data_IF_182859551475
#
_entry.id   IF_182859551475
#
_cell.length_a   1.000
_cell.length_b   1.000
_cell.length_c   1.000
_cell.angle_alpha   90.00
_cell.angle_beta   90.00
_cell.angle_gamma   90.00
#
_symmetry.space_group_name_H-M   'P 1'
#
loop_
_entity.id
_entity.type
_entity.pdbx_description
1 polymer ?
#
# COMPACT_ATOMS: atom_id res chain seq x y z
N UNK A 1 1.00 6.04 9.75
CA UNK A 1 -0.29 6.37 10.03
C UNK A 1 -0.45 8.19 10.16
N UNK A 2 0.00 9.25 10.37
CA UNK A 2 0.01 10.68 10.66
C UNK A 2 0.14 11.33 9.06
N UNK A 3 1.58 10.70 9.05
CA UNK A 3 1.68 11.33 7.32
C UNK A 3 1.08 11.05 6.14
N UNK A 4 0.16 9.93 6.66
CA UNK A 4 -1.01 9.55 5.66
C UNK A 4 -2.11 10.46 5.82
N UNK A 5 -2.66 10.50 6.92
CA UNK A 5 -3.41 11.38 7.55
C UNK A 5 -3.53 12.58 7.03
N UNK A 6 -2.42 13.25 7.33
CA UNK A 6 -2.37 14.33 6.86
C UNK A 6 -2.40 14.80 5.58
N UNK A 7 -1.77 13.75 4.78
CA UNK A 7 -1.69 13.87 3.33
C UNK A 7 -3.17 13.78 2.15
N UNK A 8 -3.65 13.17 3.38
CA UNK A 8 -5.30 13.29 2.94
C UNK A 8 -5.89 13.90 3.49
N UNK A 9 -5.49 14.78 4.46
CA UNK A 9 -6.13 15.91 5.03
C UNK A 9 -6.10 17.27 4.06
N UNK A 10 -4.90 17.45 3.90
CA UNK A 10 -4.23 18.16 2.91
C UNK A 10 -4.67 17.96 1.01
N UNK A 11 -4.99 17.21 0.89
CA UNK A 11 -5.43 16.35 -0.29
C UNK A 11 -4.55 16.12 -1.33
N UNK A 12 -3.29 15.99 -0.84
CA UNK A 12 -1.93 15.39 -1.52
C UNK A 12 -2.15 13.75 -1.74
N UNK A 13 -3.28 13.56 -0.74
CA UNK A 13 -3.74 11.78 -1.29
C UNK A 13 -5.06 11.66 -2.05
N UNK A 14 -5.78 11.81 -2.82
CA UNK A 14 -6.89 11.59 -3.15
C UNK A 14 -7.42 10.09 -2.78
N UNK A 15 -9.06 10.08 -2.67
CA UNK A 15 -9.93 8.94 -2.31
C UNK A 15 -9.33 8.00 -3.21
N UNK A 16 -9.17 8.38 -4.36
CA UNK A 16 -8.52 6.81 -5.59
C UNK A 16 -7.35 6.65 -5.42
N UNK A 17 -6.20 7.12 -4.62
CA UNK A 17 -4.94 6.81 -3.61
C UNK A 17 -4.93 5.82 -2.58
N UNK A 18 -5.98 5.90 -1.70
CA UNK A 18 -6.05 5.94 -0.03
C UNK A 18 -5.02 4.56 0.23
N UNK A 19 -5.29 3.28 -0.82
CA UNK A 19 -4.96 2.18 -0.42
C UNK A 19 -3.34 1.83 -0.67
N UNK A 20 -3.29 3.04 -1.71
CA UNK A 20 -1.77 2.50 -2.71
C UNK A 20 -0.69 3.29 -1.51
N UNK A 21 -1.14 4.48 -1.38
CA UNK A 21 -0.16 5.92 -0.63
C UNK A 21 -0.12 5.02 0.82
N UNK A 22 -0.85 4.29 1.43
CA UNK A 22 -0.59 3.65 2.59
C UNK A 22 0.51 2.48 2.84
N UNK A 23 0.30 1.69 1.50
CA UNK A 23 1.31 0.67 1.57
C UNK A 23 2.58 1.22 1.00
N UNK A 24 2.67 2.60 0.23
CA UNK A 24 3.80 3.23 0.04
C UNK A 24 4.87 3.69 1.04
N UNK A 25 3.81 4.21 2.08
CA UNK A 25 4.39 4.91 3.10
C UNK A 25 4.60 3.51 4.26
N UNK A 26 4.02 2.41 4.51
CA UNK A 26 4.72 1.02 4.74
C UNK A 26 5.50 0.42 4.34
N UNK A 27 6.13 0.78 3.26
CA UNK A 27 7.19 0.14 2.59
C UNK A 27 8.17 1.14 2.79
N UNK A 28 8.19 2.30 2.63
CA UNK A 28 9.01 3.40 3.04
C UNK A 28 9.94 3.65 4.32
N UNK A 29 8.85 3.04 5.54
CA UNK A 29 8.95 3.60 6.76
C UNK A 29 9.30 2.59 7.93
N UNK A 30 8.64 1.40 7.11
CA UNK A 30 8.61 -0.17 8.13
C UNK A 30 9.43 -1.15 7.08
N UNK A 31 9.59 -0.73 5.92
CA UNK A 31 10.13 -2.13 4.70
C UNK A 31 8.97 -3.53 4.64
N UNK A 32 7.90 -3.14 4.83
CA UNK A 32 6.77 -3.94 4.78
C UNK A 32 6.31 -3.95 3.50
N UNK A 33 5.62 -5.09 2.63
CA UNK A 33 4.64 -5.51 1.79
C UNK A 33 3.31 -5.84 1.89
N UNK A 34 2.44 -5.86 1.57
CA UNK A 34 0.92 -6.55 1.78
C UNK A 34 1.64 -7.68 1.36
N UNK A 35 0.89 -8.75 1.91
CA UNK A 35 1.18 -10.32 1.62
C UNK A 35 0.57 -10.62 0.26
N UNK A 36 -0.87 -10.42 0.45
CA UNK A 36 -1.95 -10.68 -1.01
C UNK A 36 -1.89 -8.94 -2.06
N UNK A 37 -2.02 -8.89 -2.91
CA UNK A 37 -1.88 -8.09 -4.46
C UNK A 37 -3.25 -7.10 -3.45
N UNK A 38 -3.46 -5.57 -3.43
CA UNK A 38 -4.16 -4.94 -3.09
C UNK A 38 -4.90 -4.22 -4.03
N UNK A 39 -5.99 -3.25 -3.89
CA UNK A 39 -6.60 -3.25 -4.67
C UNK A 39 -7.03 -1.39 -3.54
N UNK A 40 -7.75 -0.67 -4.81
CA UNK A 40 -8.30 0.56 -3.85
C UNK A 40 -10.41 0.17 -3.66
N UNK A 41 -10.67 -0.88 -4.26
CA UNK A 41 -11.45 -1.42 -3.33
C UNK A 41 -11.57 -1.64 -1.87
N UNK A 42 -9.54 -1.76 -1.24
CA UNK A 42 -9.60 -2.37 0.03
C UNK A 42 -9.51 -0.82 0.47
N UNK A 43 -9.73 -0.67 1.73
CA UNK A 43 -9.69 0.14 3.32
C UNK A 43 -8.65 -0.18 3.98
N UNK A 44 -7.57 -0.14 3.57
CA UNK A 44 -6.36 -1.25 5.06
C UNK A 44 -6.15 -0.17 6.29
N UNK A 45 -6.04 1.28 5.75
CA UNK A 45 -6.15 1.93 7.07
C UNK A 45 -7.35 2.03 8.46
N UNK A 46 -8.60 1.67 7.21
CA UNK A 46 -9.69 1.57 8.12
C UNK A 46 -9.59 0.40 8.96
N UNK A 47 -8.58 -0.45 8.66
CA UNK A 47 -8.51 -1.80 10.28
C UNK A 47 -7.68 -1.47 11.00
N UNK A 48 -7.19 -0.01 11.06
CA UNK A 48 -6.11 0.26 12.05
C UNK A 48 -7.11 1.71 13.29
N UNK A 49 -8.00 1.09 14.22
CA UNK A 49 -9.13 1.47 15.15
C UNK A 49 -8.57 3.31 15.35
N UNK A 50 -7.56 3.62 15.47
CA UNK A 50 -7.39 4.96 15.62
C UNK A 50 -7.71 5.51 13.80
N UNK A 51 -7.75 5.33 12.89
CA UNK A 51 -8.20 5.86 11.42
C UNK A 51 -9.83 6.26 11.74
N UNK A 52 -10.84 5.11 11.71
CA UNK A 52 -12.11 5.35 11.62
C UNK A 52 -12.58 6.12 13.57
N UNK A 53 -11.84 6.16 14.11
CA UNK A 53 -12.24 6.97 15.49
C UNK A 53 -11.71 8.08 15.33
N UNK A 54 -10.49 8.54 14.56
CA UNK A 54 -10.30 9.86 14.28
C UNK A 54 -9.54 10.01 15.96
N UNK A 55 -8.82 9.03 16.54
CA UNK A 55 -7.77 9.63 17.49
C UNK A 55 -6.17 10.02 16.91
N UNK A 56 -5.98 11.24 16.88
CA UNK A 56 -4.66 11.58 16.45
C UNK A 56 -3.37 11.04 16.83
N UNK A 57 -2.34 10.02 16.04
CA UNK A 57 -1.69 9.13 16.46
C UNK A 57 -0.19 9.56 16.45
N UNK A 58 0.42 10.88 16.49
CA UNK A 58 1.54 11.34 16.66
C UNK A 58 2.02 11.16 17.71
N UNK A 59 0.69 11.14 18.83
CA UNK A 59 0.90 11.48 20.28
C UNK A 59 2.12 10.34 20.93
N UNK A 60 1.78 9.28 19.91
CA UNK A 60 2.69 7.73 20.48
C UNK A 60 4.18 7.88 19.88
N UNK A 61 4.23 8.97 18.73
CA UNK A 61 5.56 9.14 18.54
C UNK A 61 6.65 9.47 19.15
N UNK A 62 5.60 10.88 19.66
CA UNK A 62 5.91 11.68 20.81
C UNK A 62 6.20 10.69 21.51
N UNK A 63 5.67 10.29 22.14
CA UNK A 63 5.51 9.54 23.47
C UNK A 63 7.01 8.43 23.63
N UNK A 64 6.49 8.08 22.44
CA UNK A 64 7.88 7.08 22.32
C UNK A 64 9.74 7.48 22.56
N UNK A 65 9.42 8.91 22.06
CA UNK A 65 10.66 9.56 22.14
C UNK A 65 10.97 10.14 23.60
N UNK A 66 9.90 10.89 23.93
CA UNK A 66 9.82 11.60 25.27
C UNK A 66 9.23 10.75 26.43
N UNK A 67 9.52 9.39 26.19
CA UNK A 67 9.48 8.70 27.69
C UNK A 67 10.73 8.05 28.46
N UNK A 68 12.12 7.63 27.20
CA UNK A 68 13.22 8.06 27.47
C UNK A 68 13.72 9.14 28.49
N UNK A 69 13.78 10.24 27.62
CA UNK A 69 14.02 11.57 27.88
C UNK A 69 13.59 12.04 29.34
N UNK A 70 12.53 11.22 29.90
CA UNK A 70 11.82 11.57 31.15
C UNK A 70 12.56 10.43 32.10
N UNK A 71 12.69 9.36 31.87
CA UNK A 71 12.94 8.42 32.36
C UNK A 71 14.52 8.53 32.59
N UNK A 72 15.37 9.24 31.96
CA UNK A 72 16.93 9.20 32.03
C UNK A 72 16.89 10.27 33.25
N UNK A 73 15.92 11.32 33.07
CA UNK A 73 16.11 12.70 33.97
C UNK A 73 15.53 12.04 35.17
N UNK A 74 14.72 11.12 35.17
CA UNK A 74 14.16 10.52 36.53
C UNK A 74 15.17 9.52 37.18
N UNK A 75 15.93 8.90 36.80
CA UNK A 75 17.05 7.78 36.85
C UNK A 75 18.43 8.60 37.71
N UNK A 76 18.34 10.06 36.81
CA UNK A 76 19.45 10.89 37.68
C UNK A 76 18.76 11.62 39.09
N UNK A 77 17.79 11.66 39.04
CA UNK A 77 17.20 12.77 40.46
C UNK A 77 17.16 11.45 41.30
N UNK A 78 16.66 10.15 40.96
CA UNK A 78 17.21 8.93 41.61
C UNK A 78 18.59 8.60 41.98
N UNK A 79 19.45 8.97 41.56
CA UNK A 79 20.94 8.87 41.67
C UNK A 79 21.15 7.55 41.25
N UNK A 80 20.56 7.09 40.46
CA UNK A 80 21.00 5.68 39.59
C UNK A 80 22.30 5.61 38.95
N UNK A 81 22.92 4.36 39.02
CA UNK A 81 24.66 4.20 38.59
C UNK A 81 24.44 3.17 37.66
N UNK A 82 24.88 3.30 36.35
CA UNK A 82 25.41 2.10 35.56
C UNK A 82 24.26 2.29 34.62
N UNK A 83 24.01 1.23 33.45
CA UNK A 83 23.07 1.33 32.24
C UNK A 83 21.79 1.79 32.61
N UNK A 84 21.16 2.74 31.43
CA UNK A 84 20.16 3.76 31.66
C UNK A 84 19.11 2.08 32.36
N UNK A 85 19.11 1.10 30.89
CA UNK A 85 17.85 0.32 30.93
C UNK A 85 17.98 -0.97 32.54
N UNK A 86 18.78 -0.56 33.40
CA UNK A 86 18.79 -1.68 34.47
C UNK A 86 18.05 -0.54 35.72
N UNK A 87 17.78 1.06 35.29
CA UNK A 87 17.39 1.55 36.36
C UNK A 87 15.87 1.39 36.65
N UNK A 88 15.57 1.52 38.14
CA UNK A 88 14.06 1.23 38.69
C UNK A 88 14.52 2.51 39.43
N UNK A 89 13.23 3.39 39.15
CA UNK A 89 12.47 4.57 40.28
C UNK A 89 11.74 4.10 40.89
N UNK A 90 11.50 2.87 41.92
CA UNK A 90 11.02 2.74 42.66
C UNK A 90 11.18 3.01 43.98
N UNK A 91 10.07 3.66 44.79
CA UNK A 91 10.40 4.59 45.51
C UNK A 91 11.38 5.70 45.92
N UNK A 92 12.12 6.31 45.11
CA UNK A 92 12.25 7.63 44.83
C UNK A 92 11.57 8.51 44.81
N UNK A 93 11.55 9.31 45.92
CA UNK A 93 10.65 10.47 46.37
C UNK A 93 10.77 11.53 45.21
N UNK A 94 12.76 11.97 45.14
CA UNK A 94 13.18 12.70 44.44
C UNK A 94 12.47 12.87 42.58
N UNK A 95 12.77 11.81 42.25
CA UNK A 95 11.64 11.37 40.90
C UNK A 95 10.27 11.51 41.24
N UNK A 96 9.79 11.21 42.20
CA UNK A 96 8.37 11.72 42.22
C UNK A 96 8.15 12.53 42.09
N UNK A 97 8.47 13.40 43.17
CA UNK A 97 8.77 15.17 42.93
C UNK A 97 8.66 15.60 41.90
N UNK A 98 9.68 15.56 40.96
CA UNK A 98 9.93 15.91 39.84
C UNK A 98 8.74 15.85 38.37
N UNK A 99 8.23 14.19 38.45
CA UNK A 99 6.93 14.44 37.99
C UNK A 99 6.04 15.03 38.27
N UNK A 100 5.68 15.02 39.38
CA UNK A 100 4.59 15.73 40.10
C UNK A 100 4.67 16.89 39.82
N UNK A 101 5.88 17.59 39.70
CA UNK A 101 5.78 19.45 39.53
C UNK A 101 5.27 19.68 38.57
N UNK A 102 6.13 18.77 37.39
CA UNK A 102 5.70 18.98 35.78
C UNK A 102 4.29 18.40 35.29
N UNK A 103 3.66 17.66 35.54
CA UNK A 103 2.31 17.33 36.09
C UNK A 103 1.72 18.30 36.29
N UNK A 104 1.75 18.82 37.46
CA UNK A 104 0.95 19.87 38.21
C UNK A 104 0.33 20.82 37.33
N UNK A 105 1.21 21.14 36.05
CA UNK A 105 1.66 22.01 35.32
C UNK A 105 0.27 22.20 34.45
N UNK A 106 -0.27 20.86 34.09
CA UNK A 106 -1.40 20.49 33.25
C UNK A 106 -1.22 21.10 31.54
N UNK A 107 -2.12 21.83 31.46
CA UNK A 107 -1.71 23.11 29.67
C UNK A 107 -1.67 24.22 30.20
N UNK A 108 -1.38 24.50 31.60
CA UNK A 108 -1.06 25.77 31.62
C UNK A 108 0.33 26.74 31.14
N UNK A 109 1.07 25.96 30.80
CA UNK A 109 2.36 26.35 30.03
C UNK A 109 2.62 25.53 28.95
N UNK A 110 3.46 26.44 27.82
CA UNK A 110 4.16 25.47 27.01
C UNK A 110 4.76 24.41 27.63
N UNK A 111 4.74 23.41 26.26
CA UNK A 111 5.54 22.14 26.52
C UNK A 111 6.68 22.22 26.61
N UNK A 112 7.43 23.04 25.74
CA UNK A 112 9.10 23.05 26.43
C UNK A 112 9.36 23.29 27.56
N UNK A 113 8.68 24.18 28.27
CA UNK A 113 8.91 24.66 29.62
C UNK A 113 8.67 23.91 30.92
N UNK A 114 7.82 22.88 30.53
CA UNK A 114 7.25 21.81 30.96
C UNK A 114 8.78 20.47 30.69
N UNK A 115 9.21 20.22 29.47
CA UNK A 115 9.91 19.70 28.96
C UNK A 115 11.14 19.71 29.68
N UNK A 116 11.74 21.57 29.63
CA UNK A 116 13.24 22.08 30.52
C UNK A 116 12.86 21.49 32.26
N UNK A 117 11.98 21.69 32.84
CA UNK A 117 11.23 21.66 34.54
C UNK A 117 11.84 20.32 34.56
N UNK A 118 11.52 19.12 33.71
CA UNK A 118 11.87 17.18 34.02
C UNK A 118 13.37 16.98 33.22
N UNK A 119 13.73 17.67 32.56
CA UNK A 119 14.71 16.93 31.61
C UNK A 119 16.23 18.09 31.72
N UNK A 120 15.82 19.16 32.03
CA UNK A 120 16.47 20.42 32.06
C UNK A 120 17.01 20.73 30.88
N UNK A 121 16.19 21.04 29.56
CA UNK A 121 16.28 21.14 28.22
C UNK A 121 15.04 21.32 27.68
N UNK A 122 14.58 22.23 26.47
CA UNK A 122 13.22 22.23 26.22
C UNK A 122 12.88 21.81 24.91
N UNK A 123 13.70 20.92 24.05
CA UNK A 123 13.89 19.91 22.72
C UNK A 123 13.16 17.92 23.65
N UNK A 124 12.87 17.94 22.54
CA UNK A 124 12.04 16.56 22.04
C UNK A 124 13.81 15.79 21.58
N UNK A 125 14.41 14.83 22.02
CA UNK A 125 15.48 14.32 21.96
C UNK A 125 15.40 13.17 21.87
N UNK A 126 15.59 11.96 20.88
CA UNK A 126 16.61 10.79 20.58
C UNK A 126 17.20 10.09 21.12
N UNK A 127 18.12 11.13 22.11
CA UNK A 127 19.38 10.56 22.44
C UNK A 127 19.61 9.83 23.43
N UNK A 128 18.45 9.90 24.58
CA UNK A 128 17.82 9.28 26.03
C UNK A 128 17.56 7.62 25.08
N UNK A 129 16.72 7.39 24.33
CA UNK A 129 16.24 6.47 23.67
C UNK A 129 17.77 5.31 23.06
N UNK A 130 18.09 6.02 22.22
CA UNK A 130 19.82 5.53 21.68
C UNK A 130 20.47 4.87 22.79
N UNK A 131 20.54 5.76 23.93
CA UNK A 131 21.81 5.42 25.20
C UNK A 131 20.86 4.20 25.70
N UNK A 132 19.64 4.26 26.06
CA UNK A 132 18.79 2.88 26.51
C UNK A 132 19.12 1.68 25.86
N UNK A 133 18.47 1.96 24.59
CA UNK A 133 19.35 0.83 23.35
C UNK A 133 20.42 0.29 22.98
N UNK A 134 21.59 1.15 23.33
CA UNK A 134 22.61 1.25 22.74
C UNK A 134 23.61 -0.59 23.11
N UNK A 135 23.30 -1.50 24.32
CA UNK A 135 23.90 -2.28 23.89
C UNK A 135 23.69 -3.78 22.93
N UNK A 136 21.94 -3.30 22.97
CA UNK A 136 20.73 -3.83 21.88
C UNK A 136 21.51 -3.98 20.75
N UNK A 137 21.83 -2.30 20.20
CA UNK A 137 22.00 -1.81 18.82
C UNK A 137 23.92 -2.49 18.56
N UNK A 138 24.66 -2.52 19.45
CA UNK A 138 25.97 -2.71 19.53
C UNK A 138 25.87 -4.39 18.95
N UNK A 139 24.88 -5.08 19.75
CA UNK A 139 25.15 -6.57 19.36
C UNK A 139 24.61 -7.21 18.10
N UNK A 140 23.35 -5.99 17.64
CA UNK A 140 22.71 -6.46 16.23
C UNK A 140 23.10 -5.65 15.54
N UNK A 141 24.10 -5.20 15.61
CA UNK A 141 25.62 -4.23 14.37
C UNK A 141 26.34 -5.89 14.23
N UNK A 142 26.81 -6.46 14.86
CA UNK A 142 27.64 -7.13 15.14
C UNK A 142 27.27 -8.82 14.83
N UNK A 143 26.11 -8.63 14.69
CA UNK A 143 25.24 -10.22 14.42
C UNK A 143 24.75 -9.68 13.00
N UNK A 144 24.40 -8.86 12.42
CA UNK A 144 24.03 -8.17 11.30
C UNK A 144 25.27 -8.80 10.85
N UNK A 145 26.27 -8.34 11.05
CA UNK A 145 27.61 -7.94 9.89
C UNK A 145 28.12 -9.55 9.84
N UNK A 146 28.20 -10.60 11.13
CA UNK A 146 28.70 -12.20 10.87
C UNK A 146 27.63 -12.57 9.92
N UNK A 147 26.43 -12.32 9.58
CA UNK A 147 25.71 -13.05 9.13
C UNK A 147 25.59 -12.47 7.37
N UNK A 148 26.21 -11.06 7.05
CA UNK A 148 25.76 -10.38 6.03
C UNK A 148 24.93 -10.29 5.50
N UNK A 149 23.65 -9.39 6.73
CA UNK A 149 22.79 -9.16 6.75
C UNK A 149 22.66 -7.72 5.51
N UNK A 150 21.87 -7.81 4.86
CA UNK A 150 21.55 -6.76 4.41
C UNK A 150 20.59 -5.46 4.86
N UNK A 151 21.19 -4.21 5.56
CA UNK A 151 20.36 -3.49 6.05
C UNK A 151 19.19 -2.58 4.55
N UNK A 152 18.33 -2.55 5.92
CA UNK A 152 17.10 -1.68 4.85
C UNK A 152 16.57 -2.86 3.77
N UNK A 153 15.87 -2.51 2.55
CA UNK A 153 14.91 -3.31 2.06
C UNK A 153 15.21 -2.64 -0.34
N UNK A 154 16.40 -3.16 -0.36
CA UNK A 154 16.81 -2.59 -1.88
C UNK A 154 16.09 -2.90 -2.97
N UNK A 155 15.34 -4.26 -2.59
CA UNK A 155 14.33 -4.90 -3.62
C UNK A 155 12.87 -4.21 -2.91
N UNK A 156 12.58 -2.94 -2.83
CA UNK A 156 11.43 -2.79 -2.51
C UNK A 156 10.43 -2.92 -3.41
N UNK A 157 10.31 -3.31 -4.63
CA UNK A 157 9.11 -4.03 -5.02
C UNK A 157 9.06 -5.35 -5.45
N UNK A 158 9.74 -6.47 -4.33
CA UNK A 158 9.36 -8.11 -4.09
C UNK A 158 8.02 -8.19 -3.47
N UNK A 159 7.39 -8.96 -4.17
CA UNK A 159 6.12 -9.61 -3.85
C UNK A 159 5.77 -10.83 -2.98
N UNK A 160 5.88 -11.37 -1.95
CA UNK A 160 5.60 -12.97 -1.30
C UNK A 160 4.78 -13.92 -2.54
N UNK A 161 3.35 -13.23 -2.78
CA UNK A 161 2.93 -13.85 -4.37
C UNK A 161 2.99 -12.87 -5.22
N UNK A 162 4.18 -13.15 -5.92
CA UNK A 162 4.12 -12.81 -7.35
C UNK A 162 3.04 -13.58 -8.42
N UNK A 163 1.89 -13.14 -8.22
CA UNK A 163 0.90 -13.97 -9.78
C UNK A 163 1.44 -14.48 -10.21
N UNK A 164 1.44 -15.36 -10.85
CA UNK A 164 2.31 -15.53 -11.84
C UNK A 164 1.63 -14.40 -13.13
N UNK A 165 3.00 -14.31 -13.70
CA UNK A 165 3.15 -13.00 -14.60
C UNK A 165 1.78 -13.28 -15.66
N UNK A 166 0.69 -12.04 -15.49
CA UNK A 166 0.09 -12.55 -16.93
C UNK A 166 0.52 -12.82 -18.04
N UNK A 167 0.69 -14.01 -18.09
CA UNK A 167 1.27 -14.85 -19.45
C UNK A 167 0.59 -13.87 -20.77
N UNK A 168 1.53 -12.99 -21.30
CA UNK A 168 1.05 -12.34 -22.01
C UNK A 168 1.31 -12.65 -23.57
N UNK A 169 1.94 -14.29 -23.48
CA UNK A 169 2.24 -14.74 -24.51
C UNK A 169 0.40 -15.91 -24.20
N UNK A 170 -0.37 -16.34 -25.50
CA UNK A 170 -1.57 -16.95 -25.42
C UNK A 170 -1.17 -18.05 -26.81
N UNK A 171 -1.69 -19.50 -26.44
CA UNK A 171 -1.54 -19.80 -27.83
C UNK A 171 -2.60 -19.76 -29.10
N UNK A 172 -2.76 -19.44 -30.20
CA UNK A 172 -3.50 -18.94 -30.57
C UNK A 172 -3.10 -19.50 -31.94
N UNK A 173 -3.41 -20.61 -32.53
CA UNK A 173 -3.72 -21.48 -33.74
C UNK A 173 -2.45 -22.41 -33.59
N UNK A 174 -1.96 -22.63 -32.30
CA UNK A 174 -0.67 -23.81 -32.17
C UNK A 174 0.86 -22.78 -32.20
N UNK A 175 0.17 -21.11 -32.11
CA UNK A 175 1.19 -20.03 -32.21
C UNK A 175 1.38 -19.58 -31.31
N UNK A 176 2.57 -19.12 -29.98
CA UNK A 176 2.84 -18.34 -28.63
C UNK A 176 2.78 -17.02 -29.09
N UNK A 177 1.62 -15.96 -29.20
CA UNK A 177 1.55 -14.55 -29.47
C UNK A 177 0.97 -14.06 -28.62
N UNK A 178 1.24 -12.56 -28.15
CA UNK A 178 1.24 -11.46 -27.12
C UNK A 178 -0.30 -11.68 -27.64
N UNK A 179 -1.02 -11.33 -26.41
CA UNK A 179 -2.50 -11.00 -26.44
C UNK A 179 -3.22 -9.88 -27.09
N UNK A 180 -2.60 -9.14 -27.49
CA UNK A 180 -2.95 -7.96 -28.60
C UNK A 180 -3.01 -8.60 -29.62
N UNK A 181 -2.01 -9.53 -29.96
CA UNK A 181 -1.62 -9.97 -31.26
C UNK A 181 -3.13 -11.30 -31.53
N UNK A 182 -2.81 -11.80 -30.46
CA UNK A 182 -4.16 -12.51 -30.76
C UNK A 182 -5.44 -12.15 -30.79
N UNK A 183 -5.69 -11.04 -30.25
CA UNK A 183 -7.44 -10.37 -30.67
C UNK A 183 -7.50 -9.79 -32.03
N UNK A 184 -6.21 -8.96 -32.09
CA UNK A 184 -6.19 -8.60 -33.62
C UNK A 184 -6.34 -9.90 -35.02
N UNK A 185 -5.66 -10.77 -34.35
CA UNK A 185 -5.74 -12.31 -35.32
C UNK A 185 -7.64 -13.25 -35.10
N UNK A 186 -7.86 -13.08 -33.85
CA UNK A 186 -9.42 -13.23 -33.96
C UNK A 186 -10.45 -12.35 -34.64
N UNK A 187 -9.80 -11.09 -34.81
CA UNK A 187 -11.19 -10.21 -35.55
C UNK A 187 -10.49 -10.63 -36.84
N UNK A 188 -9.17 -10.54 -37.68
CA UNK A 188 -9.10 -10.77 -39.05
C UNK A 188 -10.04 -12.07 -39.33
N UNK A 189 -10.27 -13.06 -38.70
CA UNK A 189 -10.70 -14.23 -38.88
C UNK A 189 -11.78 -14.28 -39.28
N UNK A 190 -12.20 -13.53 -37.94
CA UNK A 190 -14.07 -13.22 -37.92
C UNK A 190 -14.12 -12.55 -39.06
N UNK A 191 -13.71 -11.56 -39.30
CA UNK A 191 -14.09 -10.55 -41.10
C UNK A 191 -13.95 -11.92 -42.03
N UNK A 192 -12.89 -12.43 -42.43
CA UNK A 192 -12.21 -13.16 -42.93
C UNK A 192 -13.43 -14.30 -43.42
N UNK A 193 -14.05 -14.88 -42.30
CA UNK A 193 -15.01 -15.79 -42.20
C UNK A 193 -16.61 -15.54 -42.75
N UNK A 194 -16.88 -14.01 -42.59
CA UNK A 194 -17.75 -13.57 -42.76
C UNK A 194 -18.02 -12.74 -43.99
N UNK A 195 -17.24 -12.75 -44.52
CA UNK A 195 -16.84 -12.47 -46.22
C UNK A 195 -16.54 -13.08 -47.09
N UNK A 196 -16.16 -14.74 -46.38
CA UNK A 196 -16.27 -15.65 -47.60
C UNK A 196 -17.70 -16.73 -47.18
N UNK A 197 -18.25 -15.95 -45.69
CA UNK A 197 -19.64 -16.38 -45.77
C UNK A 197 -20.53 -15.78 -47.06
N UNK A 198 -20.27 -14.59 -47.05
CA UNK A 198 -21.39 -13.58 -47.75
C UNK A 198 -21.03 -13.77 -49.43
N UNK A 199 -19.84 -14.06 -49.67
CA UNK A 199 -19.53 -14.40 -50.90
C UNK A 199 -20.32 -15.71 -51.44
N UNK A 200 -20.13 -16.91 -50.90
CA UNK A 200 -20.54 -18.39 -50.56
C UNK A 200 -21.86 -17.91 -51.01
N UNK A 201 -22.76 -17.28 -49.88
CA UNK A 201 -24.16 -17.03 -50.48
C UNK A 201 -24.64 -16.11 -52.22
N UNK A 202 -23.65 -15.10 -52.00
CA UNK A 202 -24.01 -14.63 -52.93
C UNK A 202 -23.42 -15.64 -54.47
N UNK A 203 -22.76 -16.14 -54.35
CA UNK A 203 -22.13 -17.41 -55.77
C UNK A 203 -23.64 -18.48 -55.81
N UNK A 204 -24.16 -18.93 -54.52
CA UNK A 204 -25.15 -19.92 -54.28
C UNK A 204 -26.46 -19.12 -54.60
N UNK A 205 -26.87 -18.21 -54.76
CA UNK A 205 -27.88 -17.11 -55.36
C UNK A 205 -27.55 -17.31 -57.11
N UNK A 206 -26.21 -16.75 -57.44
CA UNK A 206 -26.27 -16.65 -58.62
C UNK A 206 -26.67 -17.56 -59.19
N UNK A 207 -25.99 -19.17 -58.66
CA UNK A 207 -26.21 -20.29 -59.33
C UNK A 207 -27.24 -20.60 -59.44
N UNK A 208 -28.24 -20.84 -58.05
CA UNK A 208 -30.19 -20.43 -58.24
C UNK A 208 -30.61 -19.49 -59.59
N UNK A 209 -30.10 -18.79 -59.14
CA UNK A 209 -30.51 -17.45 -60.66
C UNK A 209 -30.35 -18.16 -61.60
N UNK A 210 -29.16 -18.51 -62.06
CA UNK A 210 -29.13 -19.27 -63.27
C UNK A 210 -29.72 -20.82 -63.71
N UNK A 211 -30.08 -21.08 -62.52
CA UNK A 211 -30.91 -22.58 -62.75
C UNK A 211 -32.50 -22.63 -62.77
N UNK A 212 -33.33 -21.09 -62.43
CA UNK A 212 -34.29 -21.05 -62.48
C UNK A 212 -34.95 -21.08 -64.26
N UNK A 213 -35.34 -21.95 -64.65
CA UNK A 213 -35.67 -22.02 -66.00
C UNK A 213 -36.76 -20.99 -66.38
N UNK A 214 -36.42 -20.25 -67.45
CA UNK A 214 -37.60 -19.53 -67.87
C UNK A 214 -39.08 -20.12 -68.06
N UNK A 215 -39.79 -19.05 -67.02
CA UNK A 215 -40.79 -19.43 -67.55
C UNK A 215 -41.15 -18.53 -68.67
N UNK A 216 -41.45 -19.54 -69.53
CA UNK A 216 -42.05 -18.73 -71.13
C UNK A 216 -43.46 -18.26 -71.01
N UNK A 217 -43.48 -17.06 -71.86
CA UNK A 217 -44.29 -15.81 -71.76
C UNK A 217 -46.09 -16.06 -72.15
N UNK A 218 -46.19 -17.53 -71.91
CA UNK A 218 -47.16 -18.03 -72.45
C UNK A 218 -48.56 -18.34 -70.67
N UNK A 219 -48.16 -17.92 -69.59
CA UNK A 219 -49.11 -18.11 -68.74
C UNK A 219 -49.55 -16.54 -67.49
N UNK A 220 -49.27 -15.68 -68.22
CA UNK A 220 -49.65 -14.31 -67.59
C UNK A 220 -51.18 -13.94 -68.10
N UNK A 221 -51.30 -14.46 -68.98
CA UNK A 221 -53.53 -14.23 -69.56
C UNK A 221 -54.34 -15.37 -68.58
N UNK A 222 -54.43 -15.15 -67.58
CA UNK A 222 -55.73 -15.65 -66.85
C UNK A 222 -56.21 -15.50 -65.90
N UNK A 223 -55.77 -14.67 -64.90
CA UNK A 223 -56.17 -13.79 -63.94
C UNK A 223 -56.89 -12.31 -63.93
N UNK A 224 -57.76 -12.42 -64.46
CA UNK A 224 -58.82 -11.05 -64.93
C UNK A 224 -60.24 -11.31 -65.64
N UNK A 225 -60.74 -11.95 -64.68
CA UNK A 225 -62.32 -11.73 -64.52
C UNK A 225 -62.93 -12.83 -64.26
N UNK A 226 -64.16 -12.51 -63.02
CA UNK A 226 -65.47 -13.19 -62.46
C UNK A 226 -64.72 -14.18 -61.17
#
# INVERSE_FOLDING_TARGET
MDQWRWKVFDGRISSAEYNKEWWNLRMKYQGLCPPVARTEDDFDPGAKFHIPANVPYVRYFVSFVIQFQFHKALCNAAKHTGPLHTCDIYQSKEAGKLMGDVMKLGFSKPWPEAMAMITGQPKMSALPLMEYFQPLIDWLETENAKNGDVLGWPEYDWKPYAAPSPQTKVDFLGMNLDSSAAVAGQWILLVAGLALLVATILLAYKYRKSKKPEKSLSTLELKSTS
#
